data_IF_942598105367
#
_entry.id   IF_942598105367
#
_cell.length_a   1.000
_cell.length_b   1.000
_cell.length_c   1.000
_cell.angle_alpha   90.00
_cell.angle_beta   90.00
_cell.angle_gamma   90.00
#
_symmetry.space_group_name_H-M   'P 1'
#
loop_
_entity.id
_entity.type
_entity.pdbx_description
1 polymer ?
#
# COMPACT_ATOMS: atom_id res chain seq x y z
N UNK A 1 4.89 -13.89 8.71
CA UNK A 1 5.09 -12.42 9.64
C UNK A 1 5.62 -11.11 8.45
N UNK A 2 5.53 -9.85 8.64
CA UNK A 2 5.79 -8.78 7.11
C UNK A 2 6.03 -8.02 8.36
N UNK A 3 7.26 -6.86 7.74
CA UNK A 3 7.47 -6.12 8.28
C UNK A 3 7.33 -4.38 7.89
N UNK A 4 7.28 -3.68 8.43
CA UNK A 4 6.96 -2.07 8.16
C UNK A 4 8.31 -1.35 8.35
N UNK A 5 8.36 -1.32 6.93
CA UNK A 5 9.91 -0.20 6.30
C UNK A 5 9.32 1.43 6.66
N UNK A 6 9.82 1.54 7.72
CA UNK A 6 9.40 2.57 8.70
C UNK A 6 10.74 3.63 8.08
N UNK A 7 10.53 4.76 7.43
CA UNK A 7 11.57 5.65 6.68
C UNK A 7 11.89 6.81 7.79
N UNK A 8 10.74 7.50 8.96
CA UNK A 8 10.78 8.20 9.88
C UNK A 8 12.00 7.34 10.24
N UNK A 9 13.41 7.94 10.36
CA UNK A 9 14.62 6.97 11.24
C UNK A 9 15.56 8.34 10.69
N UNK A 10 16.65 9.03 11.61
CA UNK A 10 18.08 9.32 11.27
C UNK A 10 18.99 8.80 11.41
N UNK A 11 18.68 7.35 11.50
CA UNK A 11 19.62 6.28 11.58
C UNK A 11 19.28 5.49 10.43
N UNK A 12 18.65 4.90 9.72
CA UNK A 12 18.13 3.95 9.00
C UNK A 12 19.35 3.52 8.73
N UNK A 13 19.40 2.19 8.39
CA UNK A 13 20.07 1.37 7.48
C UNK A 13 20.41 1.59 6.11
N UNK A 14 21.36 1.08 5.51
CA UNK A 14 21.40 1.25 4.20
C UNK A 14 20.53 0.13 3.51
N UNK A 15 20.11 0.24 1.97
CA UNK A 15 18.81 -0.14 1.27
C UNK A 15 19.62 -1.62 1.09
N UNK A 16 20.34 -2.04 1.26
CA UNK A 16 21.16 -3.39 1.20
C UNK A 16 21.26 -3.89 2.48
N UNK A 17 21.36 -3.30 3.36
CA UNK A 17 21.54 -3.77 4.90
C UNK A 17 20.11 -4.16 5.56
N UNK A 18 19.43 -2.92 5.47
CA UNK A 18 17.46 -3.22 5.10
C UNK A 18 17.42 -4.65 4.57
N UNK A 19 17.94 -4.88 3.45
CA UNK A 19 17.55 -6.61 2.96
C UNK A 19 18.14 -7.63 3.33
N UNK A 20 19.26 -7.69 3.63
CA UNK A 20 20.22 -8.65 4.41
C UNK A 20 19.36 -8.69 5.97
N UNK A 21 18.96 -7.86 6.17
CA UNK A 21 17.91 -7.63 7.97
C UNK A 21 16.70 -8.39 7.68
N UNK A 22 15.68 -7.83 6.39
CA UNK A 22 14.30 -8.36 6.09
C UNK A 22 14.58 -10.16 5.68
N UNK A 23 15.88 -10.26 4.79
CA UNK A 23 16.12 -12.04 5.15
C UNK A 23 16.46 -12.72 6.06
N UNK A 24 17.21 -12.03 6.93
CA UNK A 24 17.59 -12.60 8.39
C UNK A 24 16.09 -12.74 9.40
N UNK A 25 15.90 -11.94 9.19
CA UNK A 25 14.37 -12.43 9.69
C UNK A 25 13.02 -12.87 9.33
N UNK A 26 13.73 -13.80 8.32
CA UNK A 26 12.77 -14.50 7.26
C UNK A 26 11.40 -13.84 7.30
N UNK A 27 11.02 -12.64 7.46
CA UNK A 27 10.29 -12.01 6.86
C UNK A 27 9.82 -12.08 5.05
N UNK A 28 8.52 -12.65 5.16
CA UNK A 28 7.93 -13.06 3.51
C UNK A 28 7.49 -11.57 2.99
N UNK A 29 6.82 -10.73 4.17
CA UNK A 29 6.43 -9.62 3.52
C UNK A 29 6.93 -8.80 3.97
N UNK A 30 7.00 -6.74 3.05
CA UNK A 30 7.81 -5.73 3.41
C UNK A 30 6.51 -4.52 3.17
N UNK A 31 5.98 -4.27 3.84
CA UNK A 31 5.16 -2.74 3.88
C UNK A 31 5.58 -1.69 3.65
N UNK A 32 5.30 -0.64 2.95
CA UNK A 32 5.67 0.18 2.43
C UNK A 32 7.21 0.89 2.45
N UNK A 33 7.26 0.00 0.47
CA UNK A 33 8.69 0.41 0.47
C UNK A 33 8.74 1.34 -0.53
N UNK A 34 9.67 2.20 -0.54
CA UNK A 34 10.18 3.03 -1.82
C UNK A 34 10.82 2.35 -2.89
N UNK A 35 10.91 3.56 -4.12
CA UNK A 35 11.83 2.81 -5.52
C UNK A 35 12.94 2.48 -4.95
N UNK A 36 14.22 2.27 -4.15
CA UNK A 36 14.85 1.67 -3.38
C UNK A 36 14.92 0.63 -3.17
N UNK A 37 14.24 0.62 -2.15
CA UNK A 37 14.01 -0.81 -1.79
C UNK A 37 12.97 -2.13 -2.82
N UNK A 38 12.48 -1.42 -3.25
CA UNK A 38 11.58 -2.03 -4.62
C UNK A 38 12.79 -2.65 -5.56
N UNK A 39 13.49 -1.59 -6.04
CA UNK A 39 14.39 -2.63 -6.72
C UNK A 39 15.69 -3.40 -6.22
N UNK A 40 15.78 -3.41 -4.64
CA UNK A 40 16.54 -3.27 -4.26
C UNK A 40 15.98 -5.37 -3.83
N UNK A 41 14.72 -5.56 -3.83
CA UNK A 41 13.70 -6.38 -3.39
C UNK A 41 13.83 -7.44 -4.92
N UNK A 42 13.97 -6.84 -6.28
CA UNK A 42 13.87 -7.17 -7.94
C UNK A 42 14.43 -8.70 -7.93
N UNK A 43 13.79 -9.56 -8.51
CA UNK A 43 14.21 -11.00 -8.45
C UNK A 43 14.06 -12.21 -7.12
N UNK A 44 13.37 -11.29 -5.60
CA UNK A 44 13.35 -12.12 -4.71
C UNK A 44 11.69 -12.65 -4.45
N UNK A 45 11.56 -13.33 -3.70
CA UNK A 45 10.38 -14.21 -3.75
C UNK A 45 9.66 -13.42 -2.22
N UNK A 46 9.98 -12.06 -2.11
CA UNK A 46 9.06 -11.19 -0.41
C UNK A 46 8.50 -10.34 -1.26
N UNK A 47 7.12 -10.65 -0.91
CA UNK A 47 6.27 -10.09 -1.41
C UNK A 47 6.55 -8.67 -0.97
N UNK A 48 5.86 -7.52 -1.47
CA UNK A 48 6.04 -5.82 -1.13
C UNK A 48 4.80 -5.62 -1.35
N UNK A 49 4.17 -4.16 -0.40
CA UNK A 49 3.14 -3.47 -0.63
C UNK A 49 3.64 -2.10 -0.62
N UNK A 50 2.82 -1.09 -1.55
CA UNK A 50 3.34 0.02 -1.50
C UNK A 50 2.19 0.91 -1.32
N UNK A 51 2.04 1.92 -0.64
CA UNK A 51 1.56 2.77 -0.49
C UNK A 51 1.26 3.97 -1.03
N UNK A 52 0.27 4.78 -1.29
CA UNK A 52 -0.49 5.89 -1.84
C UNK A 52 -0.56 6.78 -1.17
N UNK A 53 0.17 7.72 -0.89
CA UNK A 53 0.28 8.89 0.57
C UNK A 53 -1.19 9.58 0.61
N UNK A 54 -2.07 10.23 1.73
CA UNK A 54 -3.19 10.60 2.62
C UNK A 54 -3.21 11.59 1.12
N UNK A 55 -1.92 12.29 1.15
CA UNK A 55 -2.79 13.92 0.31
C UNK A 55 -2.64 13.77 -1.31
N UNK A 56 -2.24 12.66 -2.12
CA UNK A 56 -2.94 12.26 -3.47
C UNK A 56 -3.89 11.78 -3.20
N UNK A 57 -4.76 11.37 -2.19
CA UNK A 57 -5.66 10.50 -2.61
C UNK A 57 -7.44 11.65 -3.12
N UNK A 58 -7.13 12.89 -2.57
CA UNK A 58 -8.42 13.57 -3.06
C UNK A 58 -7.73 14.21 -5.07
N UNK A 59 -6.61 13.94 -5.20
CA UNK A 59 -6.37 14.01 -6.21
C UNK A 59 -6.34 13.29 -7.25
N UNK A 60 -6.35 12.15 -6.81
CA UNK A 60 -6.58 10.81 -7.54
C UNK A 60 -8.21 10.52 -7.70
N UNK A 61 -8.88 11.02 -6.31
CA UNK A 61 -10.34 10.71 -6.46
C UNK A 61 -11.10 11.31 -7.70
N UNK A 62 -10.50 12.50 -8.09
CA UNK A 62 -10.90 13.15 -8.55
C UNK A 62 -10.54 12.94 -10.58
N UNK A 63 -9.73 12.44 -10.63
CA UNK A 63 -8.81 12.44 -11.77
C UNK A 63 -8.58 10.91 -12.56
N UNK A 64 -8.93 10.16 -13.07
CA UNK A 64 -8.49 9.08 -13.87
C UNK A 64 -6.75 9.44 -14.47
N UNK A 65 -6.60 9.87 -15.08
CA UNK A 65 -5.30 10.25 -15.32
C UNK A 65 -4.45 10.38 -14.66
N UNK A 66 -4.79 11.47 -13.52
CA UNK A 66 -3.73 10.98 -12.05
C UNK A 66 -3.45 9.68 -11.34
N UNK A 67 -4.21 9.16 -11.32
CA UNK A 67 -4.56 7.55 -10.81
C UNK A 67 -3.71 7.21 -12.07
N UNK A 68 -3.79 7.34 -13.34
CA UNK A 68 -2.52 6.62 -14.54
C UNK A 68 -1.10 6.66 -14.70
N UNK A 69 -0.45 8.19 -13.96
CA UNK A 69 0.61 8.84 -14.45
C UNK A 69 1.09 8.42 -12.57
N UNK A 70 0.64 8.25 -11.06
CA UNK A 70 0.79 7.63 -10.34
C UNK A 70 1.00 5.98 -10.32
N UNK A 71 0.50 4.93 -10.57
CA UNK A 71 0.57 3.65 -11.68
C UNK A 71 1.66 3.64 -12.25
N UNK A 72 1.82 4.26 -13.53
CA UNK A 72 3.22 4.42 -14.38
C UNK A 72 4.55 5.12 -13.85
N UNK A 73 4.39 5.52 -12.72
CA UNK A 73 5.34 6.62 -12.11
C UNK A 73 6.02 5.35 -10.76
N UNK A 74 5.14 4.79 -10.33
CA UNK A 74 5.48 4.30 -8.79
C UNK A 74 5.27 2.43 -9.12
N UNK A 75 4.50 1.86 -10.03
CA UNK A 75 4.39 0.65 -10.40
C UNK A 75 4.78 -0.02 -11.11
N UNK A 76 4.35 0.18 -12.36
CA UNK A 76 4.81 -0.19 -13.31
C UNK A 76 6.67 -0.33 -13.47
N UNK A 77 7.71 0.62 -13.09
CA UNK A 77 8.92 0.46 -13.04
C UNK A 77 9.24 -0.84 -12.30
N UNK A 78 8.63 -1.53 -11.60
CA UNK A 78 8.89 -2.54 -10.95
C UNK A 78 8.44 -3.68 -10.81
N UNK A 79 7.22 -3.76 -11.27
CA UNK A 79 6.33 -5.05 -11.86
C UNK A 79 7.13 -5.26 -13.44
N UNK A 80 7.31 -6.73 -13.55
CA UNK A 80 6.54 -7.83 -12.50
C UNK A 80 7.94 -8.01 -11.98
N UNK A 81 9.50 -7.54 -12.03
CA UNK A 81 10.67 -8.05 -11.54
C UNK A 81 10.70 -7.59 -9.87
N UNK A 82 10.10 -7.00 -9.38
CA UNK A 82 9.13 -6.97 -7.53
C UNK A 82 7.82 -8.18 -7.75
N UNK A 83 7.69 -8.72 -6.64
CA UNK A 83 6.82 -9.07 -5.92
C UNK A 83 5.79 -7.70 -5.63
N UNK A 84 5.26 -7.52 -6.13
CA UNK A 84 4.20 -6.29 -5.17
C UNK A 84 2.88 -6.81 -5.64
N UNK A 85 2.19 -7.25 -4.02
CA UNK A 85 1.03 -8.19 -4.19
C UNK A 85 0.34 -7.00 -3.26
N UNK A 86 -0.19 -5.94 -2.46
CA UNK A 86 -0.79 -5.06 -2.62
C UNK A 86 -0.63 -3.59 -2.89
N UNK A 87 -1.67 -2.85 -3.08
CA UNK A 87 -1.63 -1.01 -3.69
C UNK A 87 -2.40 -1.07 -2.34
N UNK A 88 -1.53 -0.27 -0.93
CA UNK A 88 -2.37 0.06 0.05
C UNK A 88 -2.74 1.82 -0.53
N UNK A 89 -4.15 1.69 0.07
CA UNK A 89 -4.29 3.22 -0.41
C UNK A 89 -4.56 4.29 0.80
N UNK A 90 -3.82 5.05 1.55
CA UNK A 90 -3.27 5.82 2.59
C UNK A 90 -2.78 5.04 3.70
N UNK A 91 -3.19 6.05 4.93
CA UNK A 91 -2.70 5.06 6.36
C UNK A 91 -2.95 6.51 7.19
N UNK A 92 -4.00 5.79 8.23
CA UNK A 92 -4.67 5.94 9.26
C UNK A 92 -5.66 7.40 8.44
N UNK A 93 -6.51 7.16 7.78
CA UNK A 93 -7.07 8.19 6.67
C UNK A 93 -8.50 9.66 7.45
N UNK A 94 -9.05 8.07 8.72
CA UNK A 94 -9.85 8.65 9.60
C UNK A 94 -9.69 9.35 10.76
N UNK A 95 -9.94 10.51 10.78
CA UNK A 95 -9.76 11.10 12.30
C UNK A 95 -11.30 10.48 13.32
N UNK A 96 -12.28 10.03 12.69
CA UNK A 96 -13.46 9.31 13.79
C UNK A 96 -13.86 10.80 14.65
N UNK A 97 -13.71 11.76 14.20
CA UNK A 97 -13.85 13.18 15.01
C UNK A 97 -14.52 14.44 14.37
N UNK A 98 -14.50 14.61 13.21
CA UNK A 98 -14.92 15.44 12.31
C UNK A 98 -16.13 15.08 11.72
N UNK A 99 -16.89 16.02 11.48
CA UNK A 99 -17.96 15.75 9.86
C UNK A 99 -16.78 15.65 8.74
N UNK A 100 -15.83 16.10 8.55
CA UNK A 100 -14.90 16.23 7.34
C UNK A 100 -14.50 14.52 7.14
N UNK A 101 -14.62 13.64 7.99
CA UNK A 101 -14.51 12.01 7.86
C UNK A 101 -15.38 11.51 6.39
N UNK A 102 -16.90 12.05 5.99
CA UNK A 102 -17.58 11.74 5.12
C UNK A 102 -16.71 12.20 3.73
N UNK A 103 -16.70 13.39 3.36
CA UNK A 103 -15.66 13.92 2.06
C UNK A 103 -14.64 13.33 2.02
N UNK A 104 -13.82 12.78 3.01
CA UNK A 104 -12.75 11.79 2.96
C UNK A 104 -12.84 10.49 2.38
N UNK A 105 -14.57 9.85 3.30
CA UNK A 105 -14.61 8.69 2.62
C UNK A 105 -14.62 8.62 0.86
N UNK A 106 -15.68 9.28 0.62
CA UNK A 106 -16.19 9.34 -0.61
C UNK A 106 -14.63 9.45 -1.71
N UNK A 107 -13.72 10.75 -1.13
CA UNK A 107 -12.78 10.51 -1.93
C UNK A 107 -11.68 9.44 -1.58
N UNK A 108 -11.51 8.56 -0.54
CA UNK A 108 -10.93 7.69 -0.73
C UNK A 108 -11.81 6.10 -1.80
N UNK A 109 -13.03 6.12 -1.54
CA UNK A 109 -13.81 5.17 -2.50
C UNK A 109 -13.50 5.24 -3.92
N UNK A 110 -13.58 6.87 -4.36
CA UNK A 110 -13.09 7.31 -5.56
C UNK A 110 -11.50 6.85 -6.21
N UNK A 111 -11.10 7.18 -5.35
CA UNK A 111 -9.39 7.03 -5.50
C UNK A 111 -9.24 6.04 -6.03
N UNK A 112 -9.51 4.65 -4.98
CA UNK A 112 -9.45 3.28 -4.87
C UNK A 112 -9.98 2.38 -6.48
N UNK A 113 -11.10 3.01 -6.72
CA UNK A 113 -11.53 2.86 -8.49
C UNK A 113 -10.62 3.34 -9.13
N UNK A 114 -10.09 4.38 -9.36
CA UNK A 114 -9.57 5.00 -10.07
C UNK A 114 -8.11 4.27 -10.53
N UNK A 115 -7.47 3.87 -9.38
CA UNK A 115 -6.50 3.20 -8.97
C UNK A 115 -6.64 1.83 -9.52
N UNK A 116 -7.96 1.03 -9.08
CA UNK A 116 -8.65 -0.33 -9.82
C UNK A 116 -8.42 -0.40 -10.99
N UNK A 117 -9.00 0.79 -11.96
CA UNK A 117 -8.77 0.81 -13.25
C UNK A 117 -7.68 0.82 -13.99
N UNK A 118 -6.44 1.97 -13.63
CA UNK A 118 -5.59 1.76 -13.57
C UNK A 118 -4.57 0.75 -13.89
N UNK A 119 -4.62 0.00 -12.66
CA UNK A 119 -4.34 -1.37 -12.31
C UNK A 119 -4.83 -2.63 -13.25
N UNK A 120 -5.54 -2.39 -13.41
CA UNK A 120 -6.10 -3.45 -14.28
C UNK A 120 -5.27 -3.82 -15.93
N UNK A 121 -5.59 -1.80 -16.35
CA UNK A 121 -4.68 -1.60 -17.40
C UNK A 121 -3.42 -1.56 -17.63
N UNK A 122 -2.32 -1.64 -16.81
CA UNK A 122 -1.37 -1.60 -16.82
C UNK A 122 -0.68 -2.67 -16.18
N UNK A 123 -0.81 -3.94 -15.29
CA UNK A 123 -0.75 -5.28 -14.65
C UNK A 123 -1.64 -6.23 -14.75
N UNK A 124 -0.78 -7.54 -14.31
CA UNK A 124 -2.03 -8.50 -14.72
C UNK A 124 -2.78 -9.05 -13.48
N UNK A 125 -1.38 -9.08 -12.72
CA UNK A 125 -1.23 -9.94 -11.33
C UNK A 125 -1.87 -9.01 -10.02
N UNK A 126 -1.69 -7.39 -9.64
CA UNK A 126 -1.50 -6.71 -8.84
C UNK A 126 -2.63 -6.54 -8.04
N UNK A 127 -3.01 -7.21 -6.72
CA UNK A 127 -4.03 -6.70 -5.94
C UNK A 127 -4.12 -5.74 -5.16
N UNK A 128 -5.48 -4.76 -4.99
CA UNK A 128 -5.58 -3.51 -4.48
C UNK A 128 -6.37 -3.92 -3.09
N UNK A 129 -5.54 -3.45 -2.20
CA UNK A 129 -6.01 -3.50 -0.32
C UNK A 129 -6.23 -2.20 0.02
N UNK A 130 -6.85 -2.28 0.80
CA UNK A 130 -6.75 -0.69 1.83
C UNK A 130 -6.29 -0.89 3.30
N UNK A 131 -5.34 -0.01 3.86
CA UNK A 131 -5.39 -0.17 4.71
C UNK A 131 -6.07 0.91 5.59
N UNK A 132 -7.13 0.04 6.41
CA UNK A 132 -8.23 0.82 7.27
C UNK A 132 -7.32 0.81 8.47
N UNK A 133 -7.49 2.15 9.04
CA UNK A 133 -7.44 2.10 10.37
C UNK A 133 -8.59 1.42 10.90
N UNK A 134 -8.09 0.44 11.99
CA UNK A 134 -9.24 -0.56 12.98
C UNK A 134 -11.01 -0.31 13.06
N UNK A 135 -11.02 -1.30 11.89
CA UNK A 135 -12.21 -0.84 11.92
C UNK A 135 -12.75 -2.69 12.85
N UNK A 136 -13.09 -2.62 13.72
CA UNK A 136 -13.72 -3.55 14.21
C UNK A 136 -15.07 -4.70 13.42
N UNK A 137 -14.57 -5.11 12.60
CA UNK A 137 -15.11 -6.59 12.35
C UNK A 137 -14.96 -7.74 13.33
N UNK A 138 -16.08 -7.10 13.77
CA UNK A 138 -16.30 -8.17 15.38
C UNK A 138 -16.01 -10.11 14.65
N UNK A 139 -14.32 -10.28 15.44
CA UNK A 139 -13.62 -11.22 15.69
C UNK A 139 -12.98 -11.22 17.42
N UNK A 140 -13.75 -11.73 18.59
CA UNK A 140 -12.89 -12.03 19.23
C UNK A 140 -11.80 -12.92 19.73
N UNK A 141 -10.88 -12.07 19.46
CA UNK A 141 -9.42 -12.81 19.98
C UNK A 141 -8.61 -11.66 20.07
N UNK A 142 -7.72 -11.82 21.03
CA UNK A 142 -6.52 -10.85 21.70
C UNK A 142 -5.28 -11.48 20.88
N UNK A 143 -4.92 -10.28 20.03
CA UNK A 143 -3.70 -10.40 19.05
C UNK A 143 -3.94 -9.12 17.99
N UNK A 144 -2.92 -7.98 18.47
CA UNK A 144 -2.71 -6.71 18.05
C UNK A 144 -2.20 -7.02 16.47
N UNK A 145 -3.14 -7.81 15.46
CA UNK A 145 -2.59 -7.49 14.04
C UNK A 145 -3.28 -6.70 13.21
N UNK A 146 -2.74 -5.83 12.42
CA UNK A 146 -3.52 -4.71 11.12
C UNK A 146 -4.47 -6.22 10.28
N UNK A 147 -5.48 -5.83 10.75
CA UNK A 147 -6.00 -7.32 9.67
C UNK A 147 -6.09 -6.24 8.13
N UNK A 148 -5.47 -7.08 7.22
CA UNK A 148 -5.74 -6.75 5.83
C UNK A 148 -6.38 -7.84 5.12
N UNK A 149 -7.33 -7.12 4.54
CA UNK A 149 -8.43 -8.07 4.07
C UNK A 149 -8.60 -7.42 2.26
N UNK A 150 -8.55 -8.62 1.58
CA UNK A 150 -9.15 -8.07 -0.11
C UNK A 150 -10.30 -7.20 0.24
N UNK A 151 -10.50 -6.29 -0.82
CA UNK A 151 -11.84 -5.38 -0.51
C UNK A 151 -13.30 -6.22 -1.37
N UNK A 152 -14.45 -6.32 -0.40
CA UNK A 152 -15.39 -6.50 -1.14
C UNK A 152 -15.07 -6.05 -2.35
N UNK A 153 -16.00 -7.48 -3.63
CA UNK A 153 -16.14 -7.34 -5.24
C UNK A 153 -16.86 -6.17 -5.16
N UNK A 154 -17.81 -5.87 -4.10
CA UNK A 154 -18.93 -4.84 -4.21
C UNK A 154 -18.85 -3.66 -4.38
N UNK A 155 -17.56 -3.20 -4.43
CA UNK A 155 -17.17 -1.36 -4.24
C UNK A 155 -16.82 -1.05 -5.61
#
# INVERSE_FOLDING_TARGET
MGINYGQLGNNLPSPSRSIELIKSLKAGRVKHANPDILKALEGTNIQVSIMVPNQLISNISSSQSLANEWVRTNVVPFYPKTLIHYLLVGNKIFSFSSDQDWQTWYDLIQAMRQLKYSLKIHTSETKLGLQLPWVSFNRPSHRQTECFGPISPYW
#
